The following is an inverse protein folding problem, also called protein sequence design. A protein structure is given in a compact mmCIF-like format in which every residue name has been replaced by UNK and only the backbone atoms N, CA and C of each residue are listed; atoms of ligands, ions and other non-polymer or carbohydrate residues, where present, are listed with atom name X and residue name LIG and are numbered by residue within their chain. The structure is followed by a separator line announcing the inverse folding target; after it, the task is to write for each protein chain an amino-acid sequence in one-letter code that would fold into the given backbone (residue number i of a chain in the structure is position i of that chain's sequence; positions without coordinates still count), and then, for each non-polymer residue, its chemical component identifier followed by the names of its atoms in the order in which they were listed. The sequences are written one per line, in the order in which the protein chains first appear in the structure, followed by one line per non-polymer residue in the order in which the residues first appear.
data_IF_907445724653
#
_entry.id   IF_907445724653
#
_cell.length_a   1.000
_cell.length_b   1.000
_cell.length_c   1.000
_cell.angle_alpha   90.00
_cell.angle_beta   90.00
_cell.angle_gamma   90.00
#
_symmetry.space_group_name_H-M   'P 1'
#
loop_
_entity.id
_entity.type
_entity.pdbx_description
1 polymer ?
#
# COMPACT_ATOMS: atom_id res chain seq x y z
N UNK A 1 -21.31 -0.68 12.20
CA UNK A 1 -21.62 0.40 11.63
C UNK A 1 -21.11 -0.36 10.00
N UNK A 2 -21.84 -1.44 8.98
CA UNK A 2 -21.20 -1.98 7.71
C UNK A 2 -20.66 -0.66 6.65
N UNK A 3 -19.68 -0.63 6.67
CA UNK A 3 -19.07 0.28 5.17
C UNK A 3 -19.54 0.23 4.47
N UNK A 4 -20.26 1.33 3.81
CA UNK A 4 -21.02 0.57 2.12
C UNK A 4 -19.69 0.61 1.33
N UNK A 5 -19.08 -0.52 0.61
CA UNK A 5 -18.89 -0.84 -0.35
C UNK A 5 -19.82 -1.15 -1.80
N UNK A 6 -18.77 -0.70 -2.58
CA UNK A 6 -19.46 -0.61 -4.27
C UNK A 6 -18.29 -1.16 -5.13
N UNK A 7 -18.99 -2.47 -5.81
CA UNK A 7 -18.29 -2.58 -7.61
C UNK A 7 -18.19 -1.75 -8.56
N UNK A 8 -16.88 -1.54 -9.13
CA UNK A 8 -16.29 -0.61 -10.08
C UNK A 8 -15.61 -1.27 -11.04
N UNK A 9 -15.77 -1.22 -12.24
CA UNK A 9 -15.20 -1.63 -13.45
C UNK A 9 -14.35 -0.58 -13.94
N UNK A 10 -12.68 -0.84 -13.34
CA UNK A 10 -11.73 0.30 -14.08
C UNK A 10 -11.17 0.07 -15.68
N UNK A 11 -11.42 1.72 -14.85
CA UNK A 11 -10.94 2.30 -16.89
C UNK A 11 -9.66 3.03 -16.12
N UNK A 12 -8.72 3.32 -17.49
CA UNK A 12 -8.11 3.93 -17.72
C UNK A 12 -7.93 5.62 -17.60
N UNK A 13 -7.19 6.32 -16.36
CA UNK A 13 -7.14 7.68 -15.95
C UNK A 13 -7.26 8.61 -16.65
N UNK A 14 -7.62 9.95 -16.47
CA UNK A 14 -7.59 11.22 -17.40
C UNK A 14 -5.64 11.55 -17.39
N UNK A 15 -5.27 11.93 -18.38
CA UNK A 15 -3.57 12.39 -18.26
C UNK A 15 -3.21 13.21 -17.39
N UNK A 16 -3.97 13.72 -17.13
CA UNK A 16 -3.98 14.75 -15.67
C UNK A 16 -3.97 14.19 -14.46
N UNK A 17 -4.47 13.06 -14.08
CA UNK A 17 -4.48 12.52 -12.87
C UNK A 17 -3.44 11.47 -12.95
N UNK A 18 -2.94 11.35 -13.46
CA UNK A 18 -1.72 10.31 -13.44
C UNK A 18 -0.11 10.45 -12.48
N UNK A 19 -0.10 9.64 -11.84
CA UNK A 19 1.11 9.66 -10.48
C UNK A 19 0.24 10.83 -8.97
N UNK A 20 -1.03 11.07 -9.20
CA UNK A 20 -1.47 11.65 -8.67
C UNK A 20 -2.14 11.17 -7.70
N UNK A 21 -1.92 9.72 -7.34
CA UNK A 21 -3.01 8.66 -6.72
C UNK A 21 -4.24 9.27 -6.60
N UNK A 22 -5.73 9.22 -7.76
CA UNK A 22 -6.56 9.77 -7.69
C UNK A 22 -7.21 8.62 -8.04
N UNK A 23 -8.65 8.45 -8.31
CA UNK A 23 -9.51 7.64 -8.43
C UNK A 23 -11.08 8.52 -8.48
N UNK A 24 -10.90 8.36 -9.67
CA UNK A 24 -12.62 8.89 -10.28
C UNK A 24 -13.60 8.05 -10.44
N UNK A 25 -14.57 8.60 -9.81
CA UNK A 25 -15.75 7.79 -9.76
C UNK A 25 -16.98 8.86 -9.90
N UNK A 26 -18.09 8.11 -10.49
CA UNK A 26 -19.69 9.39 -10.47
C UNK A 26 -19.88 9.61 -9.12
N UNK A 27 -20.84 10.67 -9.10
CA UNK A 27 -21.74 10.98 -7.85
C UNK A 27 -22.80 9.50 -7.09
N UNK A 28 -23.25 8.92 -8.04
CA UNK A 28 -24.28 7.89 -7.24
C UNK A 28 -23.25 7.48 -6.88
N UNK A 29 -22.19 7.07 -7.12
CA UNK A 29 -21.30 6.11 -6.36
C UNK A 29 -20.50 6.96 -4.91
N UNK A 30 -20.49 7.91 -5.09
CA UNK A 30 -19.87 8.59 -4.13
C UNK A 30 -20.69 8.77 -2.85
N UNK A 31 -22.51 8.94 -3.64
CA UNK A 31 -23.51 9.60 -2.44
C UNK A 31 -23.64 7.86 -2.00
N UNK A 32 -23.81 6.77 -2.08
CA UNK A 32 -23.71 5.00 -2.06
C UNK A 32 -22.47 4.89 -1.63
N UNK A 33 -21.33 5.35 -1.22
CA UNK A 33 -20.02 5.03 -0.86
C UNK A 33 -19.74 6.23 0.89
N UNK A 34 -20.92 7.28 0.39
CA UNK A 34 -20.93 8.67 1.62
C UNK A 34 -19.81 8.96 1.59
N UNK A 35 -18.83 8.80 0.31
CA UNK A 35 -17.63 10.09 0.31
C UNK A 35 -18.09 11.35 -0.44
N UNK A 36 -17.14 12.03 -0.63
CA UNK A 36 -16.93 13.60 -0.76
C UNK A 36 -15.65 13.25 -1.46
N UNK A 37 -15.75 14.56 -2.51
CA UNK A 37 -14.54 15.18 -3.10
C UNK A 37 -13.35 15.34 -2.45
N UNK A 38 -11.89 14.81 -2.49
CA UNK A 38 -11.11 14.78 -1.54
C UNK A 38 -10.96 14.12 -0.41
N UNK A 39 -12.40 12.82 -0.59
CA UNK A 39 -11.75 11.99 0.90
C UNK A 39 -11.02 11.00 -0.22
N UNK A 40 -10.42 10.03 0.70
CA UNK A 40 -9.81 9.01 0.37
C UNK A 40 -10.68 7.29 0.47
N UNK A 41 -10.70 6.78 -0.84
CA UNK A 41 -11.34 5.28 -0.71
C UNK A 41 -10.10 4.53 -0.84
N UNK A 42 -10.58 3.34 -0.51
CA UNK A 42 -9.74 2.23 -0.34
C UNK A 42 -10.78 1.33 -1.60
N UNK A 43 -9.14 0.87 -2.47
CA UNK A 43 -9.13 0.31 -3.94
C UNK A 43 -8.79 -1.13 -3.33
N UNK A 44 -9.65 -2.19 -3.31
CA UNK A 44 -9.43 -3.70 -3.44
C UNK A 44 -9.64 -4.49 -4.58
N UNK A 45 -8.42 -5.02 -4.88
CA UNK A 45 -8.32 -5.74 -6.37
C UNK A 45 -7.76 -7.13 -5.35
N UNK A 46 -6.93 -7.74 -6.20
CA UNK A 46 -5.80 -8.60 -5.82
C UNK A 46 -5.21 -8.44 -4.46
N UNK A 47 -5.11 -6.79 -4.59
CA UNK A 47 -3.95 -6.04 -3.12
C UNK A 47 -4.93 -5.26 -3.43
N UNK A 48 -5.23 -4.79 -1.83
CA UNK A 48 -5.41 -3.33 -1.40
C UNK A 48 -4.92 -2.73 -1.53
N UNK A 49 -5.31 -1.08 -2.07
CA UNK A 49 -4.70 0.10 -1.58
C UNK A 49 -5.44 1.56 -1.67
N UNK A 50 -4.94 2.20 -1.45
CA UNK A 50 -5.44 3.73 -1.58
C UNK A 50 -5.70 5.01 -2.59
N UNK A 51 -6.56 5.93 -3.05
CA UNK A 51 -6.94 7.01 -3.71
C UNK A 51 -7.62 8.20 -2.98
N UNK A 52 -7.47 8.95 -3.60
CA UNK A 52 -8.33 10.70 -3.57
C UNK A 52 -9.66 10.07 -4.31
N UNK A 53 -10.46 10.50 -4.25
CA UNK A 53 -12.01 10.60 -4.72
C UNK A 53 -11.95 11.43 -5.39
N UNK A 54 -12.31 11.75 -6.38
CA UNK A 54 -12.77 13.04 -7.22
C UNK A 54 -13.74 12.86 -8.34
N UNK A 55 -14.57 13.21 -8.74
CA UNK A 55 -15.82 13.28 -9.28
C UNK A 55 -15.36 12.78 -11.07
N UNK A 56 -15.92 11.93 -11.80
CA UNK A 56 -15.89 11.94 -13.41
C UNK A 56 -16.16 13.23 -13.89
N UNK A 57 -15.65 13.02 -15.27
CA UNK A 57 -16.27 13.91 -15.73
C UNK A 57 -18.06 13.51 -16.71
N UNK A 58 -18.58 14.56 -17.00
CA UNK A 58 -20.38 13.99 -17.19
C UNK A 58 -19.97 13.23 -18.08
N UNK A 59 -19.70 12.65 -19.34
CA UNK A 59 -19.37 11.97 -20.30
C UNK A 59 -19.36 10.27 -19.75
N UNK A 60 -19.06 10.53 -18.75
CA UNK A 60 -18.47 8.76 -17.66
C UNK A 60 -19.35 8.80 -16.69
N UNK A 61 -20.61 9.61 -16.38
CA UNK A 61 -21.65 9.74 -15.43
C UNK A 61 -22.26 7.62 -15.69
N UNK A 62 -22.77 7.27 -14.61
CA UNK A 62 -23.58 6.10 -14.47
C UNK A 62 -23.36 4.99 -14.93
N UNK A 63 -22.26 5.39 -15.08
CA UNK A 63 -21.70 4.06 -15.73
C UNK A 63 -21.06 2.84 -14.98
N UNK A 64 -20.87 2.96 -13.46
CA UNK A 64 -20.43 1.83 -12.52
C UNK A 64 -18.88 1.51 -12.78
N UNK A 65 -18.79 2.88 -13.53
CA UNK A 65 -16.62 2.82 -13.26
C UNK A 65 -15.65 4.01 -12.44
N UNK A 66 -14.81 3.17 -12.21
CA UNK A 66 -13.58 3.82 -11.60
C UNK A 66 -12.36 3.73 -12.47
N UNK A 67 -12.02 5.58 -12.55
CA UNK A 67 -10.63 5.77 -13.39
C UNK A 67 -9.58 5.64 -12.46
N UNK A 68 -8.81 5.28 -12.91
CA UNK A 68 -7.48 5.14 -11.55
C UNK A 68 -5.89 5.29 -12.85
N UNK A 69 -5.21 5.68 -12.84
CA UNK A 69 -3.70 5.65 -13.29
C UNK A 69 -3.22 4.17 -12.90
N UNK A 70 -1.82 4.19 -13.75
CA UNK A 70 -1.15 2.75 -13.96
C UNK A 70 -0.38 2.69 -12.20
N UNK A 71 -0.28 3.54 -11.48
CA UNK A 71 0.49 3.29 -10.40
C UNK A 71 -0.58 2.52 -9.37
N UNK A 72 -2.00 3.72 -9.51
CA UNK A 72 -3.11 2.53 -7.91
C UNK A 72 -3.25 1.26 -9.05
N UNK A 73 -3.42 0.88 -10.12
CA UNK A 73 -3.78 -0.44 -11.21
C UNK A 73 -2.61 -1.34 -10.67
N UNK A 74 -1.16 -1.03 -10.60
CA UNK A 74 -0.26 -2.06 -10.12
C UNK A 74 -0.43 -2.19 -8.44
N UNK A 75 -0.27 -1.00 -7.90
CA UNK A 75 -0.32 -1.31 -6.27
C UNK A 75 -1.93 -2.62 -5.95
N UNK A 76 -3.20 -2.13 -6.56
CA UNK A 76 -3.99 -3.30 -6.55
C UNK A 76 -3.87 -4.12 -6.77
N UNK A 77 -3.04 -4.28 -8.12
CA UNK A 77 -3.50 -5.82 -8.86
C UNK A 77 -4.08 -6.22 -9.76
N UNK A 78 -4.37 -4.77 -10.54
CA UNK A 78 -5.66 -5.39 -11.47
C UNK A 78 -5.23 -4.67 -12.63
N UNK A 79 -5.80 -4.92 -13.84
CA UNK A 79 -5.78 -4.68 -14.99
C UNK A 79 -6.68 -3.90 -15.30
N UNK A 80 -6.78 -3.07 -16.67
CA UNK A 80 -7.67 -2.46 -17.32
C UNK A 80 -9.17 -3.23 -17.44
N UNK A 81 -10.40 -3.00 -17.03
CA UNK A 81 -11.75 -4.18 -17.39
C UNK A 81 -11.38 -4.74 -16.25
N UNK A 82 -10.85 -5.00 -15.20
CA UNK A 82 -11.31 -5.72 -13.99
C UNK A 82 -12.30 -5.09 -13.04
N UNK A 83 -12.89 -5.45 -12.15
CA UNK A 83 -13.90 -4.96 -11.32
C UNK A 83 -12.57 -4.79 -10.16
N UNK A 84 -13.02 -4.08 -9.28
CA UNK A 84 -12.52 -3.56 -8.09
C UNK A 84 -13.63 -3.36 -6.81
N UNK A 85 -13.59 -3.51 -5.80
CA UNK A 85 -14.52 -3.56 -4.32
C UNK A 85 -13.45 -1.81 -3.75
N UNK A 86 -14.64 -1.03 -3.57
CA UNK A 86 -14.30 0.65 -3.32
C UNK A 86 -14.94 0.47 -2.02
N UNK A 87 -14.64 1.46 -1.32
CA UNK A 87 -14.86 1.66 -0.04
C UNK A 87 -14.18 2.72 0.65
N UNK A 88 -15.48 3.93 1.16
CA UNK A 88 -14.54 5.35 1.95
C UNK A 88 -13.84 4.55 3.30
N UNK A 89 -12.26 5.10 3.10
CA UNK A 89 -11.81 5.29 4.61
C UNK A 89 -10.88 6.67 4.71
N UNK A 90 -11.03 6.49 6.39
CA UNK A 90 -10.22 7.40 7.33
C UNK A 90 -8.59 7.71 6.76
N UNK A 91 -7.92 8.49 6.61
CA UNK A 91 -6.72 8.49 6.16
C UNK A 91 -6.32 9.49 7.28
N UNK A 92 -5.20 9.11 8.01
CA UNK A 92 -4.51 10.46 9.37
C UNK A 92 -3.72 10.55 8.72
N UNK A 93 -2.78 11.69 8.93
CA UNK A 93 -1.74 12.66 8.80
C UNK A 93 -0.90 11.90 8.90
N UNK A 94 0.29 11.62 8.09
CA UNK A 94 0.97 11.00 8.10
C UNK A 94 2.57 11.62 8.98
N UNK A 95 3.03 10.95 9.98
CA UNK A 95 4.08 11.90 11.04
C UNK A 95 5.53 11.22 9.89
N UNK A 96 5.58 9.91 9.59
CA UNK A 96 6.89 9.66 9.00
C UNK A 96 6.73 8.15 8.08
N UNK A 97 7.00 8.28 7.40
CA UNK A 97 6.97 7.42 6.00
C UNK A 97 8.23 7.04 5.40
N UNK A 98 8.59 5.55 5.64
CA UNK A 98 9.47 4.90 4.94
C UNK A 98 9.30 3.92 4.14
N UNK A 99 10.36 4.68 2.85
CA UNK A 99 10.44 3.99 1.78
C UNK A 99 11.61 3.62 1.17
N UNK A 100 11.80 2.39 0.66
CA UNK A 100 12.62 1.74 0.17
C UNK A 100 13.06 2.11 -1.56
N UNK A 101 14.05 2.40 -2.41
CA UNK A 101 14.13 2.78 -4.12
C UNK A 101 13.90 0.95 -4.60
N UNK A 102 13.04 1.17 -5.52
CA UNK A 102 13.18 -0.20 -6.37
C UNK A 102 14.30 -0.46 -7.11
N UNK A 103 14.76 0.54 -7.76
CA UNK A 103 15.93 1.19 -8.69
C UNK A 103 17.26 1.53 -7.96
N UNK A 104 18.21 1.22 -8.33
CA UNK A 104 19.41 1.68 -8.03
C UNK A 104 18.90 4.03 -8.04
N UNK A 105 18.85 4.71 -6.94
CA UNK A 105 18.62 6.09 -7.34
C UNK A 105 19.60 7.23 -6.93
N UNK A 106 19.86 8.15 -7.67
CA UNK A 106 20.85 9.12 -7.13
C UNK A 106 20.45 9.78 -5.91
N UNK A 107 21.16 10.37 -5.09
CA UNK A 107 21.35 10.99 -3.87
C UNK A 107 19.95 12.06 -3.99
N UNK A 108 19.32 11.80 -3.08
CA UNK A 108 18.18 12.53 -3.68
C UNK A 108 17.68 13.33 -2.05
N UNK A 109 17.19 14.44 -1.51
CA UNK A 109 16.59 14.48 -0.22
C UNK A 109 15.26 14.36 0.05
N UNK A 110 14.95 13.67 1.77
CA UNK A 110 13.83 12.74 2.01
C UNK A 110 12.88 14.27 2.09
N UNK A 111 13.04 15.56 2.07
CA UNK A 111 12.02 16.00 1.93
C UNK A 111 11.41 16.79 0.22
N UNK A 112 12.24 16.66 -0.56
CA UNK A 112 11.63 16.07 -1.88
C UNK A 112 10.82 15.26 -2.22
N UNK A 113 10.51 13.94 -1.19
CA UNK A 113 9.73 13.05 -1.35
C UNK A 113 7.92 13.77 -0.42
N UNK A 114 8.41 14.67 0.54
CA UNK A 114 7.12 15.23 1.26
C UNK A 114 6.84 15.86 -0.03
N UNK A 115 7.54 17.15 -0.32
CA UNK A 115 6.80 17.95 -1.42
C UNK A 115 6.06 17.07 -2.63
N UNK A 116 6.96 16.31 -3.38
CA UNK A 116 6.51 15.83 -4.41
C UNK A 116 4.82 14.61 -4.33
N UNK A 117 5.38 14.36 -2.92
CA UNK A 117 3.66 13.44 -2.46
C UNK A 117 2.60 14.19 -1.90
N UNK A 118 3.19 15.03 -1.36
CA UNK A 118 1.93 16.11 -0.85
C UNK A 118 0.87 15.93 -1.60
N UNK A 119 -0.33 15.64 0.09
CA UNK A 119 -1.52 15.48 -0.26
C UNK A 119 -1.88 13.95 -0.86
N UNK A 120 -1.05 13.11 -1.43
CA UNK A 120 -1.36 11.79 -1.86
C UNK A 120 -1.47 11.09 -0.83
N UNK A 121 -2.61 10.09 -0.56
CA UNK A 121 -2.82 9.06 0.77
C UNK A 121 -1.95 7.67 -0.15
N UNK A 122 -1.60 6.89 1.13
CA UNK A 122 -0.43 5.79 1.05
C UNK A 122 -1.43 4.79 1.72
N UNK A 123 -0.28 3.81 1.63
CA UNK A 123 -0.64 3.05 2.51
C UNK A 123 1.07 1.60 2.81
N UNK A 124 0.85 1.00 3.56
CA UNK A 124 2.35 -0.38 3.36
C UNK A 124 2.08 -0.94 2.82
N UNK A 125 3.12 -1.05 1.90
CA UNK A 125 2.74 -1.89 0.18
C UNK A 125 3.08 -1.36 -0.88
N UNK A 126 2.41 0.08 -0.73
CA UNK A 126 2.39 0.79 -2.06
C UNK A 126 3.60 1.19 -2.51
N UNK A 127 3.49 1.04 -4.32
CA UNK A 127 4.40 1.58 -4.93
C UNK A 127 4.35 2.74 -4.94
N UNK A 128 4.75 4.20 -4.71
CA UNK A 128 4.73 5.83 -4.93
C UNK A 128 6.11 5.69 -6.27
N UNK A 129 5.14 7.03 -6.67
CA UNK A 129 6.38 7.65 -8.32
C UNK A 129 6.38 9.04 -8.22
N UNK A 130 7.95 9.38 -8.13
CA UNK A 130 8.04 10.98 -7.68
C UNK A 130 9.07 11.27 -8.57
N UNK A 131 8.66 12.75 -9.41
CA UNK A 131 9.37 12.73 -10.81
C UNK A 131 11.02 12.94 -10.18
N UNK A 132 11.29 13.17 -11.30
CA UNK A 132 13.18 13.34 -10.72
C UNK A 132 13.90 13.27 -12.65
N UNK A 133 14.24 15.01 -12.30
CA UNK A 133 14.61 15.17 -13.87
C UNK A 133 15.03 14.69 -14.87
N UNK A 134 13.42 14.84 -15.52
CA UNK A 134 12.76 13.93 -16.71
C UNK A 134 12.57 12.70 -17.02
N UNK A 135 12.79 11.85 -16.00
CA UNK A 135 12.32 10.67 -15.52
C UNK A 135 11.54 10.21 -14.71
N UNK A 136 11.25 9.38 -13.63
CA UNK A 136 10.67 9.31 -12.36
C UNK A 136 11.12 7.65 -11.33
N UNK A 137 11.42 8.51 -10.26
CA UNK A 137 12.00 7.31 -9.73
C UNK A 137 11.06 6.39 -8.86
N UNK A 138 10.95 5.30 -8.52
CA UNK A 138 9.91 4.62 -8.04
C UNK A 138 10.18 3.83 -6.50
N UNK A 139 9.58 4.45 -5.55
CA UNK A 139 9.62 3.75 -4.43
C UNK A 139 8.40 2.81 -3.74
N UNK A 140 8.54 1.89 -2.37
CA UNK A 140 8.28 1.25 -2.16
C UNK A 140 7.88 2.06 -0.61
N UNK A 141 6.30 1.92 -0.30
CA UNK A 141 6.35 1.86 1.11
C UNK A 141 6.50 0.74 1.77
N UNK A 142 7.50 1.14 2.88
CA UNK A 142 7.99 -0.28 3.40
C UNK A 142 7.45 0.00 5.22
N UNK A 143 7.07 1.30 5.47
CA UNK A 143 6.61 1.31 6.61
C UNK A 143 5.67 3.13 6.48
N UNK A 144 4.93 3.08 7.79
CA UNK A 144 3.95 4.29 8.38
C UNK A 144 3.72 4.49 9.38
N UNK A 145 3.86 5.51 9.80
CA UNK A 145 3.66 6.54 11.44
C UNK A 145 2.54 7.59 11.56
N UNK A 146 1.56 7.30 11.96
CA UNK A 146 0.85 6.29 12.89
C UNK A 146 0.62 4.89 11.96
N UNK A 147 0.64 3.67 12.65
CA UNK A 147 0.33 2.55 12.14
C UNK A 147 -1.07 2.69 11.94
N UNK A 148 -1.54 3.03 11.06
CA UNK A 148 -3.10 3.06 10.25
C UNK A 148 -3.38 2.14 9.14
N UNK A 149 -4.87 2.14 8.74
CA UNK A 149 -5.09 1.49 7.78
C UNK A 149 -4.59 2.62 6.34
N UNK A 150 -4.83 3.88 6.35
CA UNK A 150 -4.04 4.85 5.80
C UNK A 150 -3.67 5.95 6.18
N UNK A 151 -2.76 6.74 4.96
CA UNK A 151 -2.09 7.49 5.99
C UNK A 151 -2.20 8.77 4.40
N UNK A 152 -1.90 10.17 5.02
CA UNK A 152 -2.42 11.14 3.92
C UNK A 152 -0.98 11.74 4.39
N UNK A 153 -0.42 12.16 2.94
CA UNK A 153 0.92 12.77 3.37
C UNK A 153 0.80 14.45 3.39
N UNK A 154 1.71 14.79 4.30
CA UNK A 154 0.89 16.41 4.36
C UNK A 154 2.94 17.13 4.72
N UNK A 155 2.94 18.46 4.62
CA UNK A 155 4.17 19.35 4.58
C UNK A 155 4.83 18.89 5.98
N UNK A 156 4.13 18.07 6.73
CA UNK A 156 4.80 17.51 7.78
C UNK A 156 5.66 15.99 8.09
N UNK A 157 5.42 15.64 6.90
CA UNK A 157 5.44 14.30 6.78
C UNK A 157 7.42 14.31 6.87
N UNK A 158 7.58 13.37 8.05
CA UNK A 158 8.89 13.11 7.40
C UNK A 158 9.47 11.64 6.93
N UNK A 159 10.02 11.67 5.83
CA UNK A 159 10.32 10.61 4.90
C UNK A 159 11.54 10.17 5.35
N UNK A 160 11.32 8.88 5.47
CA UNK A 160 12.79 8.17 5.59
C UNK A 160 13.21 7.29 4.54
N UNK A 161 14.55 7.21 3.64
CA UNK A 161 14.94 6.56 2.53
C UNK A 161 15.47 5.35 3.02
N UNK A 162 15.19 4.00 2.97
CA UNK A 162 15.67 3.21 3.46
C UNK A 162 16.99 2.32 2.35
N UNK A 163 17.74 1.67 2.65
CA UNK A 163 18.86 1.57 2.13
C UNK A 163 18.29 -0.01 1.39
N UNK A 164 18.63 -0.51 -0.16
CA UNK A 164 18.53 -1.57 -0.26
C UNK A 164 18.97 -2.76 0.43
N UNK A 165 18.02 -3.54 1.20
CA UNK A 165 19.01 -4.64 2.74
C UNK A 165 18.69 -4.14 4.45
N UNK A 166 18.32 -3.06 4.17
CA UNK A 166 17.46 -2.19 5.74
C UNK A 166 16.40 -3.04 5.85
N UNK A 167 16.71 -3.87 6.57
CA UNK A 167 15.56 -4.62 7.77
C UNK A 167 14.93 -3.45 8.33
N UNK A 168 13.83 -3.16 8.33
CA UNK A 168 13.21 -2.16 9.12
C UNK A 168 13.50 -2.60 10.65
N UNK A 169 14.09 -2.12 11.77
CA UNK A 169 14.55 -2.57 12.70
C UNK A 169 13.13 -1.96 13.98
N UNK A 170 12.75 -3.01 14.33
CA UNK A 170 11.66 -3.21 14.32
C UNK A 170 10.71 -4.22 14.85
N UNK A 171 10.55 -5.06 13.73
CA UNK A 171 10.06 -6.60 13.51
C UNK A 171 11.10 -7.56 13.25
N UNK A 172 12.26 -8.17 14.05
CA UNK A 172 13.21 -9.69 13.11
C UNK A 172 12.20 -10.46 12.76
N UNK A 173 12.17 -10.22 11.33
CA UNK A 173 11.51 -11.74 10.74
C UNK A 173 12.80 -11.93 10.08
N UNK A 174 13.64 -12.72 11.47
CA UNK A 174 14.69 -13.44 11.27
C UNK A 174 14.13 -14.99 10.49
N UNK A 175 14.48 -15.13 9.48
CA UNK A 175 13.87 -16.75 9.23
C UNK A 175 15.46 -17.29 9.24
N UNK A 176 15.50 -18.46 9.60
CA UNK A 176 16.28 -19.51 10.47
C UNK A 176 17.94 -19.82 9.01
N UNK A 177 17.12 -19.16 7.78
CA UNK A 177 18.25 -18.77 6.75
C UNK A 177 19.21 -18.10 7.00
N UNK A 178 18.96 -17.29 7.83
CA UNK A 178 19.65 -16.31 7.47
C UNK A 178 21.19 -16.04 8.58
N UNK A 179 21.05 -17.51 9.35
CA UNK A 179 21.90 -17.44 10.55
C UNK A 179 22.99 -18.89 9.99
N UNK A 180 24.02 -18.00 9.54
CA UNK A 180 25.50 -18.50 8.93
C UNK A 180 26.26 -19.55 10.14
N UNK A 181 26.35 -20.58 9.86
CA UNK A 181 27.22 -21.46 11.03
C UNK A 181 26.44 -21.95 11.92
N UNK A 182 25.29 -22.03 12.00
CA UNK A 182 24.68 -23.06 12.96
C UNK A 182 23.67 -23.52 12.67
N UNK A 183 23.54 -24.41 11.68
CA UNK A 183 22.82 -25.24 11.02
C UNK A 183 22.40 -26.05 11.91
N UNK A 184 23.11 -26.98 13.21
CA UNK A 184 22.70 -28.20 14.06
C UNK A 184 21.99 -27.59 14.90
N UNK A 185 22.50 -26.80 15.74
CA UNK A 185 21.70 -26.12 17.07
C UNK A 185 20.16 -25.34 16.44
N UNK A 186 20.05 -24.79 15.28
CA UNK A 186 18.89 -24.75 14.80
C UNK A 186 17.91 -25.95 14.49
N UNK A 187 18.60 -26.89 13.58
CA UNK A 187 18.01 -27.89 13.58
C UNK A 187 17.25 -28.38 15.01
N UNK A 188 17.78 -28.52 16.19
CA UNK A 188 17.50 -28.71 17.31
C UNK A 188 16.31 -27.90 17.99
N UNK A 189 16.61 -27.02 17.78
CA UNK A 189 15.39 -25.48 18.21
C UNK A 189 14.42 -25.88 17.28
N UNK A 190 14.32 -26.24 16.02
CA UNK A 190 12.96 -26.65 15.18
C UNK A 190 12.16 -27.92 16.11
N UNK A 191 13.12 -29.04 16.06
CA UNK A 191 12.22 -30.17 16.55
C UNK A 191 11.87 -29.76 18.27
N UNK A 192 12.41 -28.95 19.15
CA UNK A 192 12.00 -28.62 20.27
C UNK A 192 10.78 -28.02 20.28
N UNK A 193 10.21 -26.84 19.36
CA UNK A 193 9.60 -25.86 19.47
C UNK A 193 8.67 -26.16 18.19
N UNK A 194 8.99 -26.54 17.00
CA UNK A 194 8.32 -26.31 16.32
C UNK A 194 7.19 -27.55 15.93
N UNK A 195 8.19 -28.71 16.27
CA UNK A 195 7.72 -30.39 16.31
C UNK A 195 6.21 -30.40 17.10
N UNK A 196 6.40 -29.76 18.39
CA UNK A 196 4.92 -30.18 18.88
C UNK A 196 4.01 -29.08 18.79
N UNK A 197 4.47 -28.18 18.51
CA UNK A 197 3.41 -26.86 17.80
C UNK A 197 2.71 -27.83 16.73
N UNK A 198 3.44 -28.45 15.74
CA UNK A 198 2.63 -28.89 14.04
C UNK A 198 2.37 -29.85 14.44
N UNK A 199 2.59 -31.29 15.42
CA UNK A 199 2.00 -32.13 15.35
C UNK A 199 1.83 -32.80 16.48
N UNK A 200 0.91 -31.39 17.71
CA UNK A 200 0.50 -32.07 18.90
C UNK A 200 -0.05 -33.68 19.35
N UNK A 201 -0.32 -33.83 18.12
CA UNK A 201 -1.06 -35.45 18.19
C UNK A 201 0.15 -36.79 18.44
N UNK A 202 1.74 -36.25 18.13
CA UNK A 202 2.52 -37.44 18.07
C UNK A 202 2.80 -37.14 19.90
N UNK A 203 3.12 -36.26 20.46
CA UNK A 203 3.56 -35.90 21.99
C UNK A 203 2.69 -35.89 22.59
N UNK A 204 0.98 -36.00 22.72
CA UNK A 204 0.16 -36.31 23.55
C UNK A 204 0.06 -37.94 23.80
N UNK A 205 0.72 -38.63 22.79
CA UNK A 205 0.53 -40.14 22.63
C UNK A 205 1.91 -40.74 23.80
N UNK A 206 3.12 -39.88 23.57
CA UNK A 206 4.15 -40.26 24.59
C UNK A 206 4.13 -39.75 26.02
N UNK A 207 2.84 -39.27 26.29
CA UNK A 207 2.74 -38.95 27.45
C UNK A 207 3.33 -37.13 28.17
N UNK A 208 4.12 -36.25 27.33
CA UNK A 208 4.49 -35.33 27.45
C UNK A 208 4.06 -33.71 26.52
#
# INVERSE_FOLDING_TARGET
MSQNTLSLKVLEAYTRDVGRGVARIDYDSMDSLTASTGDVIEIRGKRRTVAKCLPLYPSDEGKGIVRVDGLVRNNAGVAIGDTVIVRKIKAVPAEKVIVAPLEAIPPIDERYLADALESVPLIKGDNVMVPYFGGRLTFQVIGVTPASDAVLVTQKTIFHIAEKGETLRGVPQVTYEDIGGLKEEIQKVREMIELPLRHPEIFEKLGI
#
